data_IF_716149676471
#
_entry.id   IF_716149676471
#
_cell.length_a   1.000
_cell.length_b   1.000
_cell.length_c   1.000
_cell.angle_alpha   90.00
_cell.angle_beta   90.00
_cell.angle_gamma   90.00
#
_symmetry.space_group_name_H-M   'P 1'
#
loop_
_entity.id
_entity.type
_entity.pdbx_description
1 polymer ?
#
# COMPACT_ATOMS: atom_id res chain seq x y z
N UNK A 1 11.65 -24.21 -7.09
CA UNK A 1 10.97 -22.64 -7.34
C UNK A 1 10.28 -22.45 -6.54
N UNK A 2 10.50 -21.81 -5.62
CA UNK A 2 9.93 -21.12 -4.28
C UNK A 2 8.87 -20.42 -5.31
N UNK A 3 7.41 -21.44 -5.44
CA UNK A 3 5.91 -20.82 -5.59
C UNK A 3 5.47 -19.83 -4.69
N UNK A 4 5.65 -19.20 -4.19
CA UNK A 4 5.63 -18.25 -2.78
C UNK A 4 4.87 -16.71 -3.84
N UNK A 5 5.41 -16.01 -4.69
CA UNK A 5 5.00 -15.03 -5.19
C UNK A 5 4.77 -15.53 -6.50
N UNK A 6 3.27 -14.32 -6.69
CA UNK A 6 2.97 -14.33 -8.12
C UNK A 6 3.46 -14.33 -9.41
N UNK A 7 3.54 -14.19 -10.83
CA UNK A 7 4.51 -14.12 -11.77
C UNK A 7 4.43 -12.05 -11.87
N UNK A 8 5.86 -12.23 -11.94
CA UNK A 8 5.91 -10.43 -12.44
C UNK A 8 6.85 -10.25 -13.50
N UNK A 9 6.42 -9.21 -14.65
CA UNK A 9 6.63 -9.32 -15.85
C UNK A 9 8.44 -8.35 -15.34
N UNK A 10 9.08 -8.01 -14.16
CA UNK A 10 10.15 -7.15 -13.62
C UNK A 10 11.46 -8.42 -13.59
N UNK A 11 12.42 -7.87 -14.16
CA UNK A 11 13.67 -8.49 -13.85
C UNK A 11 14.27 -8.25 -12.70
N UNK A 12 14.68 -9.68 -12.12
CA UNK A 12 14.98 -10.08 -10.94
C UNK A 12 16.54 -9.43 -10.97
N UNK A 13 16.98 -7.93 -9.68
CA UNK A 13 17.73 -7.47 -9.57
C UNK A 13 18.34 -7.65 -8.30
N UNK A 14 19.50 -7.77 -8.06
CA UNK A 14 20.08 -7.83 -6.66
C UNK A 14 20.37 -6.55 -6.00
N UNK A 15 19.88 -5.83 -4.82
CA UNK A 15 20.16 -4.25 -4.26
C UNK A 15 22.07 -3.90 -4.20
N UNK A 16 22.03 -3.36 -4.78
CA UNK A 16 23.91 -3.08 -4.92
C UNK A 16 24.15 -1.96 -3.79
N UNK A 17 23.17 -0.67 -3.70
CA UNK A 17 23.48 -0.24 -2.96
C UNK A 17 22.23 0.42 -1.83
N UNK A 18 22.41 1.24 -0.88
CA UNK A 18 21.61 1.86 0.05
C UNK A 18 21.53 3.26 -0.12
N UNK A 19 20.76 4.46 -0.41
CA UNK A 19 21.07 5.50 -0.38
C UNK A 19 19.90 6.27 0.86
N UNK A 20 20.72 6.53 1.53
CA UNK A 20 19.49 7.83 2.75
C UNK A 20 19.63 8.97 2.14
N UNK A 21 18.48 9.78 2.72
CA UNK A 21 18.00 10.73 2.24
C UNK A 21 16.66 11.36 2.98
N UNK A 22 15.89 12.32 2.85
CA UNK A 22 15.21 13.29 3.75
C UNK A 22 14.14 13.05 2.89
N UNK A 23 12.98 12.59 2.89
CA UNK A 23 12.29 13.03 1.88
C UNK A 23 11.21 14.40 2.00
N UNK A 24 11.42 15.14 0.76
CA UNK A 24 10.33 16.39 1.12
C UNK A 24 9.08 15.78 0.60
N UNK A 25 8.12 17.49 1.16
CA UNK A 25 7.09 17.44 0.97
C UNK A 25 6.22 17.24 0.25
N UNK A 26 6.86 17.74 -1.21
CA UNK A 26 6.68 17.22 -2.50
C UNK A 26 6.58 15.94 -2.82
N UNK A 27 7.53 15.52 -2.61
CA UNK A 27 7.51 13.83 -3.09
C UNK A 27 6.74 12.97 -1.71
N UNK A 28 6.73 13.64 -1.13
CA UNK A 28 5.84 12.65 0.27
C UNK A 28 4.05 12.54 -0.79
N UNK A 29 3.96 13.93 -1.21
CA UNK A 29 2.37 14.00 -1.81
C UNK A 29 2.48 13.12 -2.97
N UNK A 30 3.91 12.80 -4.10
CA UNK A 30 3.70 12.54 -5.42
C UNK A 30 3.38 10.72 -4.95
N UNK A 31 3.91 10.35 -4.04
CA UNK A 31 3.96 8.87 -3.16
C UNK A 31 2.83 8.74 -2.61
N UNK A 32 2.03 9.19 -2.41
CA UNK A 32 0.74 9.33 -1.97
C UNK A 32 -0.47 9.30 -2.94
N UNK A 33 -1.23 8.03 -2.38
CA UNK A 33 -2.43 7.57 -3.11
C UNK A 33 -3.73 8.51 -2.90
N UNK A 34 -3.95 8.49 -1.57
CA UNK A 34 -4.79 8.95 -0.78
C UNK A 34 -4.93 10.05 -0.16
N UNK A 35 -5.60 10.81 -0.11
CA UNK A 35 -5.54 11.79 1.39
C UNK A 35 -6.41 11.37 2.04
N UNK A 36 -6.10 11.67 3.05
CA UNK A 36 -6.62 11.50 4.95
C UNK A 36 -7.61 12.76 5.16
N UNK A 37 -8.58 12.58 4.87
CA UNK A 37 -9.63 13.19 5.31
C UNK A 37 -10.24 12.82 6.81
N UNK A 38 -10.35 11.71 7.38
CA UNK A 38 -11.20 11.63 8.51
C UNK A 38 -10.08 10.89 10.15
N UNK A 39 -10.11 11.02 10.81
CA UNK A 39 -9.30 10.42 11.26
C UNK A 39 -9.72 8.94 11.99
N UNK A 40 -11.09 8.51 11.46
CA UNK A 40 -11.77 7.50 12.19
C UNK A 40 -11.91 6.00 10.90
N UNK A 41 -11.02 5.08 11.48
CA UNK A 41 -10.89 4.06 10.40
C UNK A 41 -11.41 3.29 9.97
N UNK A 42 -13.19 3.10 10.67
CA UNK A 42 -14.04 2.14 10.09
C UNK A 42 -15.63 3.26 10.77
N UNK A 43 -16.32 2.92 9.67
CA UNK A 43 -17.62 3.21 9.93
C UNK A 43 -18.59 2.01 9.87
N UNK A 44 -19.33 1.76 10.64
CA UNK A 44 -20.45 0.44 10.58
C UNK A 44 -20.10 -0.50 10.30
N UNK A 45 -18.58 -0.88 10.82
CA UNK A 45 -18.44 -2.13 10.80
C UNK A 45 -17.19 -2.35 9.32
N UNK A 46 -16.99 -1.47 8.28
CA UNK A 46 -16.22 -1.31 7.22
C UNK A 46 -15.19 -0.59 7.60
N UNK A 47 -14.57 -0.27 6.75
CA UNK A 47 -13.30 0.71 6.63
C UNK A 47 -13.77 1.82 5.81
N UNK A 48 -13.53 2.90 6.81
CA UNK A 48 -14.56 3.64 5.94
C UNK A 48 -12.97 4.43 4.81
N UNK A 49 -14.03 4.99 3.19
CA UNK A 49 -13.15 5.48 2.20
C UNK A 49 -12.52 7.02 3.43
N UNK A 50 -11.12 7.80 2.69
CA UNK A 50 -10.56 8.66 3.24
C UNK A 50 -10.30 9.19 4.79
N UNK A 51 -10.55 7.04 5.18
CA UNK A 51 -10.02 6.69 6.43
C UNK A 51 -8.67 6.52 7.09
N UNK A 52 -7.96 6.40 7.63
CA UNK A 52 -6.54 5.59 7.76
C UNK A 52 -6.78 4.13 7.62
N UNK A 53 -7.66 3.31 7.80
CA UNK A 53 -8.02 1.92 7.10
C UNK A 53 -8.51 1.82 5.52
N UNK A 54 -8.13 3.15 4.60
CA UNK A 54 -9.04 3.27 3.48
C UNK A 54 -8.42 2.18 2.51
N UNK A 55 -9.25 1.20 1.92
CA UNK A 55 -8.78 -0.16 1.28
C UNK A 55 -8.09 0.03 -0.22
N UNK A 56 -7.87 1.46 -0.58
CA UNK A 56 -6.61 1.74 -1.38
C UNK A 56 -5.20 1.62 -0.85
N UNK A 57 -5.26 1.59 0.42
CA UNK A 57 -3.35 2.04 1.20
C UNK A 57 -3.10 0.48 1.56
N UNK A 58 -3.95 -0.55 1.45
CA UNK A 58 -3.83 -2.16 1.74
C UNK A 58 -5.12 -2.80 2.21
N UNK A 59 -5.93 -3.81 2.94
CA UNK A 59 -6.40 -4.88 3.46
C UNK A 59 -5.64 -5.27 4.41
N UNK A 60 -5.83 -5.17 5.87
CA UNK A 60 -6.27 -6.63 6.55
C UNK A 60 -7.18 -7.37 6.85
N UNK A 61 -8.14 -7.74 6.41
CA UNK A 61 -8.70 -8.43 6.22
C UNK A 61 -8.65 -9.21 4.78
N UNK A 62 -8.16 -10.82 5.36
CA UNK A 62 -8.04 -11.63 4.27
C UNK A 62 -9.50 -11.82 3.39
N UNK A 63 -10.80 -11.75 3.60
CA UNK A 63 -11.32 -11.88 2.59
C UNK A 63 -11.35 -10.51 1.53
N UNK A 64 -11.03 -9.66 1.79
CA UNK A 64 -11.05 -8.36 0.71
C UNK A 64 -9.54 -8.35 -0.04
N UNK A 65 -9.73 -7.30 -0.78
CA UNK A 65 -8.29 -7.14 -1.76
C UNK A 65 -8.09 -5.58 -1.75
N UNK A 66 -6.62 -5.25 -1.89
CA UNK A 66 -6.26 -3.80 -1.99
C UNK A 66 -7.25 -3.31 -3.20
N UNK A 67 -7.75 -1.84 -3.25
CA UNK A 67 -8.20 -1.68 -4.38
C UNK A 67 -7.33 -0.84 -5.44
N UNK A 68 -5.59 -0.97 -4.94
CA UNK A 68 -5.11 -0.38 -5.79
C UNK A 68 -4.37 -1.57 -6.38
N UNK A 69 -3.96 -2.51 -5.91
CA UNK A 69 -2.80 -3.47 -6.34
C UNK A 69 -3.64 -4.67 -6.70
N UNK A 70 -4.95 -4.97 -6.11
CA UNK A 70 -5.50 -6.50 -5.98
C UNK A 70 -4.95 -7.52 -5.25
N UNK A 71 -4.32 -7.42 -4.80
CA UNK A 71 -3.13 -8.48 -4.27
C UNK A 71 -3.94 -8.61 -2.61
N UNK A 72 -3.78 -9.68 -2.14
CA UNK A 72 -4.36 -10.50 -0.99
C UNK A 72 -3.29 -8.83 0.05
N UNK A 73 -4.01 -9.36 2.00
CA UNK A 73 -3.06 -8.76 2.39
C UNK A 73 -1.21 -9.21 2.76
N UNK A 74 -1.10 -10.58 2.15
CA UNK A 74 0.39 -10.53 2.69
C UNK A 74 0.86 -10.57 1.13
N UNK A 75 0.69 -10.14 -0.01
CA UNK A 75 1.08 -9.71 -1.20
C UNK A 75 1.47 -8.49 -1.70
N UNK A 76 0.36 -7.97 -0.93
CA UNK A 76 0.27 -6.36 -1.32
C UNK A 76 1.39 -5.26 -0.74
N UNK A 77 2.25 -4.85 -0.79
CA UNK A 77 3.18 -3.86 -0.19
C UNK A 77 3.27 -3.10 0.60
N UNK A 78 1.53 -2.82 0.72
CA UNK A 78 1.17 -1.49 1.15
C UNK A 78 1.42 -0.15 0.75
N UNK A 79 0.43 1.07 0.39
CA UNK A 79 0.69 1.93 -0.35
C UNK A 79 1.35 3.55 0.83
N UNK A 80 2.27 3.99 0.75
CA UNK A 80 2.21 5.10 0.95
C UNK A 80 1.15 5.95 1.37
N UNK A 81 0.78 6.68 2.31
CA UNK A 81 -0.11 7.64 2.88
C UNK A 81 0.21 9.37 3.11
N UNK A 82 -0.83 10.46 2.96
CA UNK A 82 -0.45 11.58 3.45
C UNK A 82 -1.17 11.85 3.90
#
# INVERSE_FOLDING_TARGET
MDMRFPYSPAEVAKVRMVQFGILSPDEIRQMSVVQIEHSETTERGKPKPGGLSDPRLGTIDRKMKCETCTANMAECPGISVT
#
